data_IF_453123558546
#
_entry.id   IF_453123558546
#
_cell.length_a   1.000
_cell.length_b   1.000
_cell.length_c   1.000
_cell.angle_alpha   90.00
_cell.angle_beta   90.00
_cell.angle_gamma   90.00
#
_symmetry.space_group_name_H-M   'P 1'
#
loop_
_entity.id
_entity.type
_entity.pdbx_description
1 polymer ?
#
# COMPACT_ATOMS: atom_id res chain seq x y z
N UNK A 1 18.33 -14.76 58.06
CA UNK A 1 18.32 -14.16 56.71
C UNK A 1 18.73 -15.00 55.35
N UNK A 2 17.82 -15.62 55.12
CA UNK A 2 17.18 -16.68 53.99
C UNK A 2 18.26 -16.35 52.78
N UNK A 3 19.47 -16.23 52.26
CA UNK A 3 20.38 -16.03 51.39
C UNK A 3 19.94 -17.00 50.45
N UNK A 4 19.31 -16.27 49.55
CA UNK A 4 18.74 -16.23 47.97
C UNK A 4 19.62 -17.39 47.28
N UNK A 5 19.91 -18.79 47.43
CA UNK A 5 20.40 -20.15 46.73
C UNK A 5 20.39 -19.89 45.32
N UNK A 6 19.52 -19.25 44.89
CA UNK A 6 19.12 -19.45 43.21
C UNK A 6 20.64 -18.91 42.37
N UNK A 7 22.06 -18.50 42.78
CA UNK A 7 22.68 -18.39 42.06
C UNK A 7 24.00 -19.36 41.56
N UNK A 8 23.82 -20.38 42.02
CA UNK A 8 24.67 -21.54 41.83
C UNK A 8 24.90 -21.95 40.48
N UNK A 9 23.71 -21.94 39.39
CA UNK A 9 23.69 -22.30 37.96
C UNK A 9 24.09 -21.02 36.95
N UNK A 10 24.70 -21.16 36.39
CA UNK A 10 25.39 -20.06 35.48
C UNK A 10 24.49 -19.81 34.43
N UNK A 11 24.07 -21.21 34.03
CA UNK A 11 23.16 -21.74 32.49
C UNK A 11 21.58 -20.77 33.15
N UNK A 12 20.96 -20.86 34.33
CA UNK A 12 19.89 -20.64 34.75
C UNK A 12 19.86 -18.98 34.59
N UNK A 13 21.16 -18.46 35.61
CA UNK A 13 20.97 -17.04 35.44
C UNK A 13 21.31 -16.65 34.37
N UNK A 14 21.92 -16.77 32.95
CA UNK A 14 21.43 -15.99 31.43
C UNK A 14 20.35 -16.47 31.29
N UNK A 15 19.56 -17.74 31.69
CA UNK A 15 17.90 -17.98 30.87
C UNK A 15 17.11 -16.63 31.46
N UNK A 16 17.26 -16.19 33.32
CA UNK A 16 17.05 -15.43 33.88
C UNK A 16 17.16 -14.19 33.13
N UNK A 17 18.29 -13.72 32.29
CA UNK A 17 18.65 -12.07 32.28
C UNK A 17 17.93 -12.33 30.85
N UNK A 18 18.25 -13.71 29.68
CA UNK A 18 17.48 -12.93 28.75
C UNK A 18 16.19 -13.47 28.68
N UNK A 19 15.11 -14.17 29.92
CA UNK A 19 14.12 -13.97 29.89
C UNK A 19 13.18 -12.54 29.95
N UNK A 20 14.10 -11.80 31.11
CA UNK A 20 13.77 -10.46 31.60
C UNK A 20 14.21 -9.63 30.27
N UNK A 21 15.55 -9.80 30.08
CA UNK A 21 15.89 -8.74 28.42
C UNK A 21 14.55 -9.23 27.54
N UNK A 22 13.63 -9.85 27.16
CA UNK A 22 12.67 -10.09 26.46
C UNK A 22 11.27 -9.50 27.06
N UNK A 23 11.36 -9.54 28.02
CA UNK A 23 10.10 -9.26 28.77
C UNK A 23 10.35 -8.27 28.59
N UNK A 24 11.09 -7.09 28.89
CA UNK A 24 11.29 -5.51 29.02
C UNK A 24 10.84 -4.78 27.76
N UNK A 25 11.61 -5.51 26.94
CA UNK A 25 11.51 -4.83 25.08
C UNK A 25 10.18 -5.31 25.06
N UNK A 26 9.04 -6.60 24.92
CA UNK A 26 7.90 -6.84 24.86
C UNK A 26 6.90 -5.65 25.35
N UNK A 27 7.30 -5.53 26.10
CA UNK A 27 6.45 -4.43 27.94
C UNK A 27 6.57 -3.11 27.20
N UNK A 28 7.78 -2.83 27.10
CA UNK A 28 8.28 -1.24 25.91
C UNK A 28 7.63 -1.33 24.79
N UNK A 29 7.86 -2.11 24.22
CA UNK A 29 6.83 -2.14 22.88
C UNK A 29 5.30 -2.09 22.96
N UNK A 30 4.80 -2.72 23.58
CA UNK A 30 3.20 -2.70 23.83
C UNK A 30 2.89 -1.32 24.61
N UNK A 31 3.96 -0.83 25.44
CA UNK A 31 4.12 0.89 26.22
C UNK A 31 4.04 2.17 25.03
N UNK A 32 4.58 1.82 23.70
CA UNK A 32 5.42 2.55 22.32
C UNK A 32 4.07 2.28 21.70
N UNK A 33 2.88 1.51 21.72
CA UNK A 33 1.92 1.63 21.08
C UNK A 33 1.06 2.97 20.74
N UNK A 34 1.27 3.51 20.26
CA UNK A 34 0.62 4.66 20.17
C UNK A 34 -0.69 4.90 20.59
N UNK A 35 -1.53 5.16 21.20
CA UNK A 35 -2.87 5.52 21.61
C UNK A 35 -3.66 5.58 20.45
N UNK A 36 -4.75 5.06 19.98
CA UNK A 36 -5.27 5.93 18.59
C UNK A 36 -6.07 7.09 19.00
N UNK A 37 -5.47 7.83 18.25
CA UNK A 37 -6.32 9.27 18.76
C UNK A 37 -7.44 9.25 18.36
N UNK A 38 -8.63 8.82 19.13
CA UNK A 38 -10.09 9.17 19.09
C UNK A 38 -10.64 9.88 18.63
N UNK A 39 -9.85 11.28 19.20
CA UNK A 39 -10.12 12.64 18.74
C UNK A 39 -10.42 13.68 17.52
N UNK A 40 -10.10 12.81 16.97
CA UNK A 40 -9.56 13.43 15.32
C UNK A 40 -11.18 12.89 13.97
N UNK A 41 -12.23 12.43 14.50
CA UNK A 41 -12.79 11.98 13.52
C UNK A 41 -13.76 12.71 12.78
N UNK A 42 -14.02 13.91 13.54
CA UNK A 42 -14.91 14.92 12.03
C UNK A 42 -14.52 15.12 10.99
N UNK A 43 -12.92 15.71 11.11
CA UNK A 43 -11.74 16.15 9.88
C UNK A 43 -11.82 14.99 8.93
N UNK A 44 -11.45 13.78 10.08
CA UNK A 44 -10.92 12.47 9.28
C UNK A 44 -12.09 11.65 8.65
N UNK A 45 -13.29 12.20 9.12
CA UNK A 45 -14.41 11.61 8.16
C UNK A 45 -14.50 12.22 6.92
N UNK A 46 -14.73 13.05 7.33
CA UNK A 46 -14.74 14.32 5.43
C UNK A 46 -13.82 14.07 4.55
N UNK A 47 -12.58 14.04 4.94
CA UNK A 47 -11.69 13.91 4.36
C UNK A 47 -11.42 12.22 3.71
N UNK A 48 -12.07 11.59 4.31
CA UNK A 48 -12.41 10.02 3.92
C UNK A 48 -13.61 10.02 3.10
N UNK A 49 -14.80 10.81 3.61
CA UNK A 49 -15.37 10.88 1.98
C UNK A 49 -14.80 11.49 0.77
N UNK A 50 -14.21 12.62 0.79
CA UNK A 50 -13.97 13.07 -0.62
C UNK A 50 -12.51 12.59 -1.23
N UNK A 51 -11.82 11.43 -0.34
CA UNK A 51 -10.96 11.41 -0.82
C UNK A 51 -11.57 9.19 -1.64
N UNK A 52 -12.80 9.14 -0.91
CA UNK A 52 -13.55 7.83 -1.40
C UNK A 52 -14.02 7.69 -3.24
N UNK A 53 -14.92 9.13 -2.94
CA UNK A 53 -15.16 9.32 -4.38
C UNK A 53 -14.26 9.72 -5.51
N UNK A 54 -13.04 9.84 -5.33
CA UNK A 54 -12.05 10.57 -6.67
C UNK A 54 -11.54 8.99 -6.77
N UNK A 55 -11.12 8.32 -5.78
CA UNK A 55 -9.74 6.64 -6.08
C UNK A 55 -11.04 6.08 -7.22
N UNK A 56 -12.07 5.76 -6.63
CA UNK A 56 -13.23 4.73 -7.69
C UNK A 56 -13.04 3.80 -6.35
N UNK A 57 -13.51 2.47 -7.32
CA UNK A 57 -13.70 0.83 -6.46
C UNK A 57 -12.53 0.47 -6.15
N UNK A 58 -11.63 0.42 -7.31
CA UNK A 58 -10.39 -0.28 -6.59
C UNK A 58 -9.15 0.22 -6.47
N UNK A 59 -9.22 2.26 -6.42
CA UNK A 59 -8.49 2.43 -5.71
C UNK A 59 -8.68 2.69 -4.37
N UNK A 60 -10.36 2.58 -3.70
CA UNK A 60 -10.65 2.39 -2.71
C UNK A 60 -10.28 0.96 -1.50
N UNK A 61 -9.90 0.03 -2.38
CA UNK A 61 -9.51 -1.37 -2.39
C UNK A 61 -8.24 -1.22 -1.73
N UNK A 62 -7.00 -0.82 -2.72
CA UNK A 62 -6.17 -0.22 -2.59
C UNK A 62 -6.07 0.16 -0.93
N UNK A 63 -6.26 1.57 -1.00
CA UNK A 63 -6.16 2.24 -0.01
C UNK A 63 -6.56 1.60 1.72
N UNK A 64 -7.81 0.98 1.55
CA UNK A 64 -8.23 -0.12 2.36
C UNK A 64 -7.44 -1.03 3.20
N UNK A 65 -6.55 -1.45 2.23
CA UNK A 65 -5.42 -2.52 2.70
C UNK A 65 -4.33 -2.00 3.76
N UNK A 66 -3.58 -0.38 3.29
CA UNK A 66 -3.03 0.15 4.13
C UNK A 66 -3.40 0.74 5.88
N UNK A 67 -2.45 0.50 7.06
CA UNK A 67 -3.14 1.08 8.10
C UNK A 67 -3.02 3.03 7.87
N UNK A 68 -3.86 3.58 7.81
CA UNK A 68 -4.02 5.16 8.18
C UNK A 68 -3.02 5.56 9.16
N UNK A 69 -2.63 4.76 10.11
CA UNK A 69 -1.42 5.71 11.12
C UNK A 69 0.26 5.21 11.04
N UNK A 70 0.31 4.87 9.56
CA UNK A 70 1.78 4.73 9.22
C UNK A 70 1.86 5.40 7.91
N UNK A 71 3.36 6.10 7.83
CA UNK A 71 3.50 6.96 6.58
C UNK A 71 3.60 6.04 5.53
N UNK A 72 3.08 6.27 4.25
CA UNK A 72 3.07 5.61 3.29
C UNK A 72 2.57 6.50 1.77
N UNK A 73 3.34 6.20 1.10
CA UNK A 73 2.46 7.38 -0.43
C UNK A 73 2.14 6.49 -1.42
N UNK A 74 1.19 6.52 -1.84
CA UNK A 74 0.37 5.24 -2.91
C UNK A 74 0.12 5.85 -3.76
N UNK A 75 0.62 5.23 -5.00
CA UNK A 75 0.56 5.96 -6.67
C UNK A 75 -0.69 5.21 -7.27
N UNK A 76 -1.69 5.12 -6.47
CA UNK A 76 -3.24 4.58 -7.10
C UNK A 76 -3.51 4.79 -8.46
N UNK A 77 -3.81 4.08 -9.03
CA UNK A 77 -4.05 3.90 -10.92
C UNK A 77 -5.49 4.59 -11.11
N UNK A 78 -5.96 5.64 -11.76
CA UNK A 78 -7.13 5.86 -11.72
C UNK A 78 -7.94 4.79 -11.94
N UNK A 79 -9.41 5.10 -11.64
CA UNK A 79 -10.32 3.95 -11.86
C UNK A 79 -10.89 3.66 -13.53
N UNK A 80 -10.10 4.51 -14.42
CA UNK A 80 -9.90 4.13 -15.81
C UNK A 80 -8.35 3.62 -16.45
N UNK A 81 -7.84 3.78 -15.39
CA UNK A 81 -6.12 3.01 -15.40
C UNK A 81 -6.45 1.22 -15.44
N UNK A 82 -7.43 1.46 -14.17
CA UNK A 82 -7.31 -0.20 -13.65
C UNK A 82 -8.77 -0.65 -14.35
N UNK A 83 -9.30 -0.28 -15.23
CA UNK A 83 -10.00 -1.05 -16.34
C UNK A 83 -9.10 -1.44 -17.91
N UNK A 84 -8.68 -0.06 -18.06
CA UNK A 84 -7.81 0.04 -19.47
C UNK A 84 -6.63 -1.06 -19.26
N UNK A 85 -6.16 -0.78 -18.42
CA UNK A 85 -4.75 -1.53 -18.20
C UNK A 85 -4.74 -2.91 -17.28
N UNK A 86 -5.58 -3.17 -16.62
CA UNK A 86 -5.80 -4.53 -15.81
C UNK A 86 -6.73 -5.09 -16.37
N UNK A 87 -7.94 -4.61 -17.26
CA UNK A 87 -8.92 -4.98 -17.55
C UNK A 87 -10.04 -5.31 -16.60
N UNK A 88 -10.00 -4.73 -15.40
CA UNK A 88 -10.95 -5.12 -13.85
C UNK A 88 -12.29 -4.15 -14.40
N UNK A 89 -13.45 -4.77 -14.27
CA UNK A 89 -14.62 -4.07 -14.35
C UNK A 89 -15.09 -4.17 -13.12
N UNK A 90 -16.03 -2.84 -13.37
CA UNK A 90 -16.42 -2.86 -11.82
C UNK A 90 -17.94 -3.77 -11.94
N UNK A 91 -17.97 -4.86 -11.69
CA UNK A 91 -19.14 -5.56 -11.16
C UNK A 91 -19.80 -5.19 -9.98
N UNK A 92 -20.85 -3.91 -10.42
CA UNK A 92 -21.09 -3.28 -9.74
C UNK A 92 -22.48 -3.95 -8.48
N UNK A 93 -22.45 -5.15 -8.33
CA UNK A 93 -23.43 -6.30 -7.63
C UNK A 93 -22.94 -7.20 -6.70
N UNK A 94 -21.69 -7.49 -5.94
CA UNK A 94 -20.92 -7.74 -4.96
C UNK A 94 -20.58 -7.33 -3.76
N UNK A 95 -21.10 -7.33 -2.96
CA UNK A 95 -21.05 -6.90 -1.64
C UNK A 95 -20.02 -7.61 -0.95
N UNK A 96 -18.99 -7.08 -0.74
CA UNK A 96 -17.82 -8.06 0.40
C UNK A 96 -18.51 -8.91 1.64
N UNK A 97 -19.49 -9.83 1.37
CA UNK A 97 -19.84 -10.77 2.51
C UNK A 97 -19.92 -11.96 1.50
N UNK A 98 -20.16 -12.79 2.65
CA UNK A 98 -19.63 -14.35 2.22
C UNK A 98 -18.89 -14.76 1.06
N UNK A 99 -18.00 -15.61 1.46
CA UNK A 99 -18.09 -16.90 2.10
C UNK A 99 -19.24 -17.79 1.89
N UNK A 100 -19.76 -18.60 0.67
CA UNK A 100 -19.98 -19.39 0.46
C UNK A 100 -19.82 -20.10 -1.14
N UNK A 101 -18.78 -20.70 -1.54
CA UNK A 101 -19.15 -21.73 -2.82
C UNK A 101 -19.66 -21.17 -4.25
N UNK A 102 -19.05 -19.75 -4.42
CA UNK A 102 -18.86 -19.76 -6.28
C UNK A 102 -17.65 -19.80 -6.51
N UNK A 103 -17.24 -20.78 -7.30
CA UNK A 103 -15.69 -21.09 -7.21
C UNK A 103 -15.64 -20.25 -8.89
N UNK A 104 -15.43 -19.37 -9.31
CA UNK A 104 -15.10 -18.71 -10.06
C UNK A 104 -14.31 -16.75 -9.85
N UNK A 105 -13.48 -17.25 -9.30
CA UNK A 105 -12.35 -16.12 -10.39
C UNK A 105 -12.43 -15.33 -10.34
N UNK A 106 -12.77 -14.11 -9.30
CA UNK A 106 -12.49 -13.26 -9.03
C UNK A 106 -11.00 -12.40 -8.36
N UNK A 107 -10.28 -12.91 -9.14
CA UNK A 107 -8.47 -12.26 -9.34
C UNK A 107 -8.81 -10.65 -8.64
N UNK A 108 -9.53 -10.33 -8.70
CA UNK A 108 -9.48 -8.89 -8.41
C UNK A 108 -8.42 -8.66 -7.26
N UNK A 109 -8.89 -8.83 -6.00
CA UNK A 109 -8.55 -8.52 -5.02
C UNK A 109 -6.68 -8.94 -4.80
N UNK A 110 -6.24 -10.35 -5.54
CA UNK A 110 -5.13 -10.55 -5.60
C UNK A 110 -4.14 -9.62 -6.96
N UNK A 111 -4.94 -8.96 -7.79
CA UNK A 111 -4.47 -8.01 -8.99
C UNK A 111 -4.28 -6.46 -8.10
N UNK A 112 -5.79 -5.93 -7.17
CA UNK A 112 -5.32 -5.00 -6.42
C UNK A 112 -4.16 -5.15 -5.36
N UNK A 113 -3.58 -6.21 -4.78
CA UNK A 113 -2.49 -6.02 -3.62
C UNK A 113 -1.67 -6.16 -4.47
N UNK A 114 -1.88 -7.24 -5.15
CA UNK A 114 -0.25 -7.06 -6.01
C UNK A 114 0.00 -5.93 -6.37
N UNK A 115 -0.49 -4.59 -7.49
CA UNK A 115 -0.42 -3.28 -7.43
C UNK A 115 -0.03 -2.77 -6.48
N UNK A 116 -0.27 -2.67 -5.51
CA UNK A 116 -0.86 -1.95 -4.24
C UNK A 116 0.94 -2.03 -3.67
N UNK A 117 1.88 -3.45 -3.90
CA UNK A 117 3.08 -3.91 -3.31
C UNK A 117 4.25 -2.99 -4.40
N UNK A 118 3.04 -3.02 -5.51
CA UNK A 118 4.59 -2.24 -6.75
C UNK A 118 4.49 -0.66 -6.17
N UNK A 119 3.45 -0.08 -6.07
CA UNK A 119 3.03 1.49 -6.52
C UNK A 119 2.78 1.77 -4.81
N UNK A 120 3.13 1.43 -3.72
CA UNK A 120 3.07 1.42 -2.54
C UNK A 120 4.73 1.86 -1.63
N UNK A 121 5.23 3.25 -1.43
CA UNK A 121 6.70 3.56 -0.59
C UNK A 121 5.79 4.02 0.76
N UNK A 122 6.90 2.81 1.86
CA UNK A 122 6.74 3.02 3.07
C UNK A 122 7.34 4.22 3.48
N UNK A 123 7.48 5.53 2.58
CA UNK A 123 7.87 6.87 3.07
C UNK A 123 6.46 8.09 2.31
N UNK A 124 7.07 9.44 3.07
CA UNK A 124 6.45 10.45 2.34
C UNK A 124 7.05 10.59 1.22
N UNK A 125 6.32 10.78 0.20
CA UNK A 125 7.01 11.31 -1.29
C UNK A 125 5.84 12.81 -1.93
N UNK A 126 6.22 13.83 -1.59
CA UNK A 126 5.42 14.85 -1.88
C UNK A 126 6.16 15.65 -3.15
N UNK A 127 5.57 16.75 -4.42
CA UNK A 127 6.44 16.74 -5.28
C UNK A 127 7.78 18.06 -4.66
N UNK A 128 7.36 18.24 -3.47
CA UNK A 128 8.50 19.71 -2.69
C UNK A 128 9.71 18.58 -2.73
N UNK A 129 9.58 17.29 -2.75
CA UNK A 129 10.96 16.46 -1.92
C UNK A 129 11.78 16.26 -3.08
N UNK A 130 11.41 16.76 -4.75
CA UNK A 130 12.18 15.92 -5.85
C UNK A 130 12.57 17.59 -6.29
N UNK A 131 13.87 17.57 -6.74
CA UNK A 131 14.48 18.56 -7.32
C UNK A 131 13.95 18.79 -8.79
N UNK A 132 13.80 20.31 -9.24
CA UNK A 132 14.02 20.33 -10.75
C UNK A 132 14.98 19.43 -11.59
N UNK A 133 14.62 18.91 -12.68
CA UNK A 133 15.36 17.80 -12.91
C UNK A 133 16.27 16.40 -12.64
N UNK A 134 15.99 16.36 -10.99
CA UNK A 134 16.34 15.53 -10.35
C UNK A 134 15.57 14.06 -10.71
N UNK A 135 16.32 12.83 -10.27
CA UNK A 135 15.06 11.71 -10.42
C UNK A 135 15.28 10.88 -8.94
N UNK A 136 14.68 10.94 -8.23
CA UNK A 136 14.70 10.02 -6.63
C UNK A 136 14.06 9.07 -7.27
N UNK A 137 15.08 7.43 -6.51
CA UNK A 137 14.58 6.70 -6.19
C UNK A 137 14.04 5.96 -5.09
N UNK A 138 12.98 5.15 -5.01
CA UNK A 138 12.23 4.98 -3.71
C UNK A 138 11.96 3.68 -4.20
N UNK A 139 12.16 2.64 -3.07
CA UNK A 139 11.70 1.21 -2.81
C UNK A 139 10.03 1.29 -2.86
N UNK A 140 9.87 0.20 -3.58
CA UNK A 140 8.14 0.22 -2.80
C UNK A 140 7.77 -0.91 -1.83
N UNK A 141 6.64 -1.22 -1.64
CA UNK A 141 6.65 -2.52 -0.40
C UNK A 141 7.05 -4.02 -0.93
N UNK A 142 7.09 -3.96 -2.37
CA UNK A 142 7.63 -5.58 -2.78
C UNK A 142 9.26 -5.09 -3.13
N UNK A 143 9.83 -3.92 -3.02
CA UNK A 143 10.99 -4.17 -3.52
C UNK A 143 11.60 -3.43 -4.72
N UNK A 144 10.08 -3.25 -5.54
CA UNK A 144 10.15 -2.69 -6.84
C UNK A 144 10.83 -0.98 -6.99
N UNK A 145 11.95 -0.66 -7.48
CA UNK A 145 12.36 0.45 -7.64
C UNK A 145 11.58 1.44 -8.39
N UNK A 146 10.82 2.37 -7.84
CA UNK A 146 10.40 3.76 -8.49
C UNK A 146 10.98 4.84 -8.64
N UNK A 147 11.14 5.18 -9.64
CA UNK A 147 11.92 6.33 -10.02
C UNK A 147 11.44 7.28 -10.30
N UNK A 148 11.18 8.45 -9.70
CA UNK A 148 10.59 9.77 -9.64
C UNK A 148 10.82 10.85 -9.74
N UNK A 149 10.54 11.49 -10.62
CA UNK A 149 10.81 12.44 -11.30
C UNK A 149 9.48 14.39 -11.69
N UNK A 150 9.60 15.07 -11.55
CA UNK A 150 8.52 16.38 -11.77
C UNK A 150 8.33 16.22 -13.09
N UNK A 151 7.18 16.54 -13.23
CA UNK A 151 6.91 16.92 -14.82
C UNK A 151 7.13 18.32 -14.97
N UNK A 152 7.73 18.39 -16.45
CA UNK A 152 8.21 19.49 -17.22
C UNK A 152 7.55 20.48 -17.38
N UNK A 153 5.96 20.49 -17.20
CA UNK A 153 5.29 21.78 -16.98
C UNK A 153 4.46 21.74 -15.98
N UNK A 154 5.18 21.32 -14.13
CA UNK A 154 4.82 21.12 -13.05
C UNK A 154 3.45 20.70 -12.67
N UNK A 155 3.45 20.88 -11.27
CA UNK A 155 2.21 20.43 -10.74
C UNK A 155 2.05 18.98 -10.44
N UNK A 156 2.83 18.19 -10.87
CA UNK A 156 3.01 16.71 -11.31
C UNK A 156 3.93 16.04 -11.22
N UNK A 157 3.93 14.45 -10.59
CA UNK A 157 5.03 13.47 -10.68
C UNK A 157 4.75 12.80 -11.66
N UNK A 158 5.99 12.12 -12.26
CA UNK A 158 5.91 10.77 -13.01
C UNK A 158 6.85 9.86 -12.10
N UNK A 159 6.22 8.50 -12.18
CA UNK A 159 6.64 7.57 -11.62
C UNK A 159 6.94 6.52 -12.40
N UNK A 160 8.24 6.37 -12.91
CA UNK A 160 8.43 5.29 -13.70
C UNK A 160 7.97 5.28 -15.54
N UNK A 161 7.78 6.87 -15.72
CA UNK A 161 6.87 6.94 -16.96
C UNK A 161 5.47 6.66 -16.89
N UNK A 162 4.90 6.82 -15.70
CA UNK A 162 3.56 7.02 -15.79
C UNK A 162 3.28 8.75 -14.58
N UNK A 163 2.17 9.25 -15.03
CA UNK A 163 1.92 10.27 -14.73
C UNK A 163 0.97 10.44 -13.88
N UNK A 164 1.29 11.79 -12.57
CA UNK A 164 0.38 12.04 -11.88
C UNK A 164 -0.96 12.91 -12.78
N UNK A 165 -2.27 12.16 -12.38
CA UNK A 165 -4.05 12.56 -12.69
C UNK A 165 -3.67 13.49 -11.87
N UNK A 166 -3.84 13.67 -10.41
CA UNK A 166 -4.20 13.97 -9.55
C UNK A 166 -3.10 13.64 -7.94
N UNK A 167 -2.98 15.15 -7.30
CA UNK A 167 -1.57 14.72 -6.37
C UNK A 167 -2.49 14.75 -4.85
N UNK A 168 -1.62 14.62 -4.18
CA UNK A 168 -1.82 15.03 -2.32
C UNK A 168 -2.97 14.95 -1.69
N UNK A 169 -3.79 13.64 -2.73
CA UNK A 169 -4.78 13.30 -1.90
C UNK A 169 -4.46 12.50 -0.19
N UNK A 170 -4.72 12.89 0.62
CA UNK A 170 -4.63 12.39 2.20
C UNK A 170 -6.05 11.65 3.04
N UNK A 171 -5.20 10.35 3.37
CA UNK A 171 -5.97 9.18 4.46
C UNK A 171 -4.91 8.98 5.36
N UNK A 172 -5.64 9.89 6.39
CA UNK A 172 -4.69 9.23 8.08
C UNK A 172 -3.44 10.13 7.61
N UNK A 173 -2.57 9.46 7.48
CA UNK A 173 -0.91 9.42 7.36
C UNK A 173 -0.55 9.28 5.43
N UNK A 174 -1.69 8.46 5.41
CA UNK A 174 -1.32 7.91 3.87
C UNK A 174 -1.18 9.37 2.76
N UNK A 175 -0.47 9.67 1.93
CA UNK A 175 -0.61 10.38 0.71
C UNK A 175 -0.97 9.69 -0.64
N UNK A 176 -1.81 10.16 -0.99
CA UNK A 176 -2.54 9.29 -2.12
C UNK A 176 -1.99 10.37 -3.37
N UNK A 177 -1.76 10.28 -4.43
CA UNK A 177 -1.54 10.33 -5.95
C UNK A 177 -1.96 9.32 -6.77
N UNK A 178 -3.31 10.07 -7.61
CA UNK A 178 -3.51 9.20 -8.70
C UNK A 178 -2.99 9.40 -9.74
N UNK A 179 -2.97 8.45 -10.69
CA UNK A 179 -2.16 8.07 -11.77
C UNK A 179 -2.66 7.63 -12.80
N UNK A 180 -2.49 8.36 -13.81
CA UNK A 180 -2.81 8.26 -15.57
C UNK A 180 -2.01 6.75 -16.43
N UNK A 181 -2.13 5.86 -15.06
CA UNK A 181 -1.59 4.45 -15.77
C UNK A 181 -1.71 3.68 -14.56
N UNK A 182 -0.67 2.54 -14.81
CA UNK A 182 -0.11 1.68 -13.74
C UNK A 182 1.41 1.21 -13.27
N UNK A 183 1.70 1.53 -12.14
CA UNK A 183 2.93 1.03 -11.91
C UNK A 183 3.19 0.08 -11.52
N UNK A 184 3.49 -1.25 -12.23
CA UNK A 184 4.03 -2.53 -11.90
C UNK A 184 5.17 -2.82 -12.74
N UNK A 185 5.58 -3.87 -12.23
CA UNK A 185 6.92 -4.68 -13.11
C UNK A 185 6.90 -5.67 -13.99
N UNK A 186 8.10 -5.78 -15.23
CA UNK A 186 7.35 -5.91 -16.19
C UNK A 186 6.54 -7.53 -16.61
N UNK A 187 7.28 -8.44 -15.32
CA UNK A 187 6.93 -9.45 -15.20
C UNK A 187 5.20 -9.97 -15.22
N UNK A 188 4.77 -8.95 -14.23
CA UNK A 188 3.09 -8.69 -13.99
C UNK A 188 2.99 -8.20 -14.99
N UNK A 189 3.15 -7.25 -15.59
CA UNK A 189 2.85 -6.49 -17.23
C UNK A 189 2.45 -7.98 -17.97
N UNK A 190 3.43 -8.84 -18.28
CA UNK A 190 3.12 -10.09 -19.13
C UNK A 190 1.80 -10.87 -18.63
N UNK A 191 1.97 -10.84 -17.55
CA UNK A 191 1.15 -12.42 -17.03
C UNK A 191 -0.60 -11.55 -17.20
N UNK A 192 -0.70 -10.09 -16.97
CA UNK A 192 -1.73 -9.63 -17.21
C UNK A 192 -2.14 -9.65 -18.73
N UNK A 193 -0.96 -9.36 -19.59
CA UNK A 193 -1.59 -9.46 -21.16
C UNK A 193 -1.57 -10.88 -21.78
N UNK A 194 -0.84 -11.69 -20.98
CA UNK A 194 -1.32 -12.97 -21.21
C UNK A 194 -2.73 -13.77 -20.98
N UNK A 195 -3.34 -13.71 -19.75
CA UNK A 195 -4.73 -13.62 -19.45
C UNK A 195 -5.90 -12.96 -20.19
N UNK A 196 -5.52 -12.20 -21.38
CA UNK A 196 -6.59 -11.44 -21.73
C UNK A 196 -6.61 -12.38 -23.02
N UNK A 197 -7.98 -13.41 -23.18
CA UNK A 197 -8.29 -13.85 -24.13
C UNK A 197 -7.89 -13.24 -25.66
N UNK A 198 -6.94 -13.35 -26.90
CA UNK A 198 -6.51 -13.80 -27.77
C UNK A 198 -7.50 -14.01 -28.46
N UNK A 199 -8.61 -13.57 -29.23
CA UNK A 199 -10.08 -13.61 -29.96
C UNK A 199 -9.17 -14.42 -30.87
N UNK A 200 -8.95 -15.57 -30.90
CA UNK A 200 -8.89 -16.75 -32.27
C UNK A 200 -9.67 -16.47 -33.16
N UNK A 201 -9.56 -15.88 -33.77
CA UNK A 201 -10.99 -15.77 -34.82
C UNK A 201 -9.92 -15.00 -36.24
N UNK A 202 -8.94 -15.86 -36.70
CA UNK A 202 -8.33 -15.51 -38.07
C UNK A 202 -7.65 -16.85 -38.27
N UNK A 203 -8.60 -17.77 -38.70
CA UNK A 203 -7.83 -18.84 -40.06
C UNK A 203 -9.20 -19.07 -40.65
N UNK A 204 -9.55 -18.91 -41.82
CA UNK A 204 -10.22 -19.89 -42.26
C UNK A 204 -9.39 -20.51 -43.71
#
# INVERSE_FOLDING_TARGET
MKKPHFLKNPVFFLFLLITVSSLTILIFSFLKLPETPLAAGNHLRKLRYELTDELGLFGKMMIEMLPEDLVFTAFVPSEKSFSRDLGLKLNTSRPIKSHEEDDDGDNTYAVVSRIMSFAVVPYKVEEVDIGNDETASYESLSGFTLQIWRKRNGGGLVVNGVETEKMGLKRGKIIVHIMNGVVMDSDFAQSIASSTPKDEDDDP
#
